data_IF_308872473948
#
_entry.id   IF_308872473948
#
_cell.length_a   1.000
_cell.length_b   1.000
_cell.length_c   1.000
_cell.angle_alpha   90.00
_cell.angle_beta   90.00
_cell.angle_gamma   90.00
#
_symmetry.space_group_name_H-M   'P 1'
#
loop_
_entity.id
_entity.type
_entity.pdbx_description
1 polymer ?
#
# COMPACT_ATOMS: atom_id res chain seq x y z
N UNK A 1 -19.79 -7.57 -15.42
CA UNK A 1 -20.53 -7.59 -14.31
C UNK A 1 -21.95 -7.11 -13.83
N UNK A 2 -21.64 -5.54 -14.16
CA UNK A 2 -22.72 -4.74 -14.04
C UNK A 2 -23.58 -4.98 -15.65
N UNK A 3 -22.85 -5.35 -16.40
CA UNK A 3 -23.57 -5.60 -17.96
C UNK A 3 -23.78 -7.25 -17.89
N UNK A 4 -23.79 -7.76 -17.02
CA UNK A 4 -24.23 -9.15 -16.77
C UNK A 4 -25.01 -9.18 -16.23
N UNK A 5 -25.87 -8.36 -15.11
CA UNK A 5 -26.78 -8.10 -14.78
C UNK A 5 -27.20 -8.83 -13.67
N UNK A 6 -25.34 -9.16 -12.31
CA UNK A 6 -25.37 -9.72 -11.31
C UNK A 6 -25.68 -9.23 -10.46
N UNK A 7 -26.32 -9.66 -9.19
CA UNK A 7 -26.77 -9.33 -7.91
C UNK A 7 -26.02 -8.24 -7.23
N UNK A 8 -26.20 -7.35 -7.07
CA UNK A 8 -25.89 -6.40 -6.40
C UNK A 8 -24.54 -6.53 -5.23
N UNK A 9 -25.47 -7.55 -4.29
CA UNK A 9 -24.05 -8.21 -3.32
C UNK A 9 -22.77 -8.85 -3.67
N UNK A 10 -22.90 -9.59 -4.72
CA UNK A 10 -22.03 -9.73 -5.90
C UNK A 10 -21.14 -8.76 -6.59
N UNK A 11 -21.32 -7.70 -6.88
CA UNK A 11 -20.82 -7.02 -7.37
C UNK A 11 -19.60 -6.08 -6.00
N UNK A 12 -20.66 -5.77 -4.87
CA UNK A 12 -20.07 -5.30 -3.89
C UNK A 12 -18.56 -6.52 -3.57
N UNK A 13 -18.96 -7.86 -3.36
CA UNK A 13 -17.89 -8.51 -2.67
C UNK A 13 -16.48 -8.53 -3.88
N UNK A 14 -16.70 -8.04 -4.86
CA UNK A 14 -15.55 -8.12 -5.28
C UNK A 14 -15.11 -6.98 -5.95
N UNK A 15 -15.68 -5.43 -5.81
CA UNK A 15 -15.14 -4.85 -5.51
C UNK A 15 -14.83 -4.08 -4.34
N UNK A 16 -14.75 -5.30 -3.08
CA UNK A 16 -14.04 -5.49 -2.12
C UNK A 16 -12.43 -6.08 -2.29
N UNK A 17 -13.01 -7.31 -3.37
CA UNK A 17 -11.57 -7.92 -3.64
C UNK A 17 -10.73 -7.10 -4.45
N UNK A 18 -11.10 -6.20 -5.21
CA UNK A 18 -10.08 -5.59 -5.57
C UNK A 18 -9.71 -4.36 -5.02
N UNK A 19 -10.48 -4.05 -4.00
CA UNK A 19 -9.85 -2.53 -2.31
C UNK A 19 -8.58 -3.60 -2.24
N UNK A 20 -9.07 -4.72 -1.36
CA UNK A 20 -8.04 -5.21 -1.03
C UNK A 20 -6.62 -6.08 -2.10
N UNK A 21 -6.79 -6.16 -3.18
CA UNK A 21 -5.87 -6.34 -3.86
C UNK A 21 -5.16 -4.85 -3.76
N UNK A 22 -5.74 -4.07 -4.42
CA UNK A 22 -4.86 -2.88 -4.37
C UNK A 22 -3.98 -2.14 -2.75
N UNK A 23 -4.83 -2.57 -2.20
CA UNK A 23 -4.62 -2.04 -0.35
C UNK A 23 -2.85 -3.06 -0.18
N UNK A 24 -2.53 -4.32 -0.62
CA UNK A 24 -2.15 -4.89 -0.97
C UNK A 24 -0.68 -4.50 -1.68
N UNK A 25 -1.38 -4.07 -2.33
CA UNK A 25 0.19 -3.50 -3.75
C UNK A 25 0.96 -2.44 -3.84
N UNK A 26 -0.33 -1.49 -3.17
CA UNK A 26 0.37 -0.40 -2.03
C UNK A 26 1.66 -0.70 -0.86
N UNK A 27 1.11 -1.64 -0.27
CA UNK A 27 1.56 -1.74 0.90
C UNK A 27 3.21 -2.33 0.18
N UNK A 28 3.37 -3.25 -0.78
CA UNK A 28 4.18 -3.46 -1.61
C UNK A 28 5.47 -2.44 -1.69
N UNK A 29 4.57 -1.73 -2.79
CA UNK A 29 5.53 -0.32 -2.67
C UNK A 29 6.35 0.34 -2.08
N UNK A 30 5.57 0.51 -1.29
CA UNK A 30 5.77 1.20 -0.10
C UNK A 30 6.86 0.66 0.84
N UNK A 31 6.71 -0.95 1.03
CA UNK A 31 7.89 -1.54 1.08
C UNK A 31 9.24 -1.40 0.05
N UNK A 32 9.02 -1.58 -0.94
CA UNK A 32 10.27 -1.82 -1.68
C UNK A 32 10.76 -0.73 -2.11
N UNK A 33 10.26 1.08 -1.66
CA UNK A 33 10.40 1.94 -1.31
C UNK A 33 11.53 2.59 -0.08
N UNK A 34 11.05 2.16 0.68
CA UNK A 34 11.36 1.87 2.57
C UNK A 34 12.69 1.69 2.14
N UNK A 35 12.90 0.24 1.68
CA UNK A 35 14.06 -0.36 2.12
C UNK A 35 15.57 0.75 1.14
N UNK A 36 14.69 1.33 -0.17
CA UNK A 36 15.81 2.27 -1.00
C UNK A 36 16.33 3.23 0.12
N UNK A 37 15.50 4.38 0.44
CA UNK A 37 15.14 5.73 1.38
C UNK A 37 15.71 4.86 2.94
N UNK A 38 16.00 3.89 3.45
CA UNK A 38 17.28 3.11 4.67
C UNK A 38 18.57 2.99 4.28
N UNK A 39 18.53 2.50 3.08
CA UNK A 39 19.84 2.30 2.38
C UNK A 39 20.94 3.36 2.61
N UNK A 40 19.58 4.49 1.40
CA UNK A 40 20.28 5.59 1.49
C UNK A 40 20.93 6.75 2.49
N UNK A 41 19.54 6.20 3.14
CA UNK A 41 20.10 7.45 4.32
C UNK A 41 21.37 6.87 5.15
N UNK A 42 21.72 5.54 5.49
CA UNK A 42 22.69 4.74 6.40
C UNK A 42 24.17 5.62 5.33
N UNK A 43 24.22 4.82 3.72
CA UNK A 43 25.24 5.45 3.40
C UNK A 43 25.42 6.69 3.60
N UNK A 44 24.98 7.90 3.95
CA UNK A 44 25.12 9.40 4.41
C UNK A 44 25.58 9.08 5.77
N UNK A 45 25.56 8.08 6.27
CA UNK A 45 25.39 8.12 7.97
C UNK A 45 24.54 8.88 8.98
N UNK A 46 23.11 9.06 8.41
CA UNK A 46 21.87 9.59 9.05
C UNK A 46 21.28 8.15 9.45
N UNK A 47 20.67 8.90 10.61
CA UNK A 47 19.27 7.93 11.19
C UNK A 47 18.67 8.20 10.39
N UNK A 48 17.83 6.33 9.48
CA UNK A 48 16.61 6.96 9.14
C UNK A 48 15.65 7.01 9.87
N UNK A 49 15.11 7.31 10.77
CA UNK A 49 14.09 7.23 11.60
C UNK A 49 12.22 8.24 10.93
N UNK A 50 13.50 9.30 10.30
CA UNK A 50 12.10 9.96 9.59
C UNK A 50 11.41 9.39 8.59
N UNK A 51 12.56 8.66 7.78
CA UNK A 51 11.36 7.72 6.59
C UNK A 51 10.61 6.32 6.75
N UNK A 52 11.34 6.11 7.81
CA UNK A 52 10.45 5.21 8.34
C UNK A 52 9.41 5.33 9.29
N UNK A 53 9.27 6.88 9.85
CA UNK A 53 8.26 7.56 10.07
C UNK A 53 6.85 7.38 8.85
N UNK A 54 7.59 8.57 7.90
CA UNK A 54 6.96 8.58 6.62
C UNK A 54 6.46 7.47 5.90
N UNK A 55 7.39 6.52 5.77
CA UNK A 55 6.64 5.09 5.37
C UNK A 55 5.06 4.38 5.79
N UNK A 56 5.76 4.30 7.55
CA UNK A 56 4.41 4.22 8.43
C UNK A 56 2.93 4.87 7.71
N UNK A 57 2.71 5.89 8.14
CA UNK A 57 1.86 7.31 7.71
C UNK A 57 1.52 7.12 6.77
N UNK A 58 2.38 6.56 5.39
CA UNK A 58 1.59 6.07 3.90
C UNK A 58 1.04 4.78 4.35
N UNK A 59 1.30 3.88 4.85
CA UNK A 59 0.54 2.74 5.29
C UNK A 59 -0.44 2.69 5.87
N UNK A 60 -0.78 3.45 7.00
CA UNK A 60 -1.71 3.23 7.85
C UNK A 60 -2.99 4.14 6.99
N UNK A 61 -2.75 5.17 6.23
CA UNK A 61 -3.20 6.09 5.33
C UNK A 61 -4.03 5.38 4.51
N UNK A 62 -3.16 4.65 4.00
CA UNK A 62 -3.93 3.32 2.60
C UNK A 62 -4.90 2.34 2.87
N UNK A 63 -5.41 2.45 4.10
CA UNK A 63 -6.43 1.66 4.66
C UNK A 63 -7.72 2.22 5.09
#
# INVERSE_FOLDING_TARGET
MMDSEKECKDVVTQLQAIRSAVDRTIGLLVASNLESCIRMELKKGNQPDNVIREAVDLLVKSR
#
